data_IF_059202747097
#
_entry.id   IF_059202747097
#
_cell.length_a   1.000
_cell.length_b   1.000
_cell.length_c   1.000
_cell.angle_alpha   90.00
_cell.angle_beta   90.00
_cell.angle_gamma   90.00
#
_symmetry.space_group_name_H-M   'P 1'
#
loop_
_entity.id
_entity.type
_entity.pdbx_description
1 polymer ?
#
# COMPACT_ATOMS: atom_id res chain seq x y z
N UNK A 1 -9.66 -12.47 19.89
CA UNK A 1 -9.12 -11.18 19.15
C UNK A 1 -9.86 -10.03 19.80
N UNK A 2 -9.00 -8.84 19.49
CA UNK A 2 -9.08 -7.76 20.23
C UNK A 2 -10.93 -7.12 19.54
N UNK A 3 -10.75 -7.33 18.06
CA UNK A 3 -11.74 -7.08 17.21
C UNK A 3 -13.01 -7.84 17.28
N UNK A 4 -13.25 -8.93 17.80
CA UNK A 4 -14.25 -10.20 17.19
C UNK A 4 -13.82 -11.58 16.72
N UNK A 5 -13.04 -11.22 15.83
CA UNK A 5 -12.28 -11.97 14.94
C UNK A 5 -13.06 -12.45 13.56
N UNK A 6 -13.44 -13.50 12.87
CA UNK A 6 -14.18 -13.08 11.37
C UNK A 6 -15.25 -13.28 11.60
N UNK A 7 -16.34 -13.40 12.45
CA UNK A 7 -17.78 -13.03 12.36
C UNK A 7 -17.89 -11.87 12.39
N UNK A 8 -17.42 -11.06 13.44
CA UNK A 8 -17.09 -9.25 13.53
C UNK A 8 -17.31 -8.80 11.93
N UNK A 9 -16.11 -9.26 11.35
CA UNK A 9 -15.66 -8.38 10.09
C UNK A 9 -17.00 -8.74 8.88
N UNK A 10 -17.44 -9.68 9.43
CA UNK A 10 -18.49 -10.00 8.58
C UNK A 10 -19.76 -9.30 8.80
N UNK A 11 -20.39 -9.08 9.68
CA UNK A 11 -20.90 -8.30 10.47
C UNK A 11 -21.02 -6.96 9.88
N UNK A 12 -19.43 -6.33 10.07
CA UNK A 12 -19.36 -4.84 9.70
C UNK A 12 -19.43 -5.28 8.24
N UNK A 13 -19.01 -5.55 7.33
CA UNK A 13 -19.18 -5.82 5.92
C UNK A 13 -20.81 -5.89 5.93
N UNK A 14 -21.42 -6.67 6.36
CA UNK A 14 -23.63 -6.31 5.90
C UNK A 14 -23.23 -5.05 6.32
N UNK A 15 -23.46 -4.77 7.88
CA UNK A 15 -23.83 -3.50 8.37
C UNK A 15 -23.06 -1.77 7.48
N UNK A 16 -22.11 -2.08 7.02
CA UNK A 16 -21.76 -0.62 6.50
C UNK A 16 -22.49 -1.17 4.50
N UNK A 17 -22.61 -2.35 4.22
CA UNK A 17 -23.15 -2.28 2.40
C UNK A 17 -24.90 -1.86 3.17
N UNK A 18 -25.50 -2.21 3.70
CA UNK A 18 -26.78 -1.99 4.32
C UNK A 18 -27.02 -0.49 4.28
N UNK A 19 -25.92 0.37 4.42
CA UNK A 19 -25.93 1.78 4.74
C UNK A 19 -25.10 2.21 3.58
N UNK A 20 -25.10 1.19 2.17
CA UNK A 20 -24.45 2.15 1.18
C UNK A 20 -22.79 2.42 1.03
N UNK A 21 -22.41 1.85 2.11
CA UNK A 21 -21.16 2.34 2.22
C UNK A 21 -20.21 0.75 1.75
N UNK A 22 -18.75 0.83 1.26
CA UNK A 22 -17.91 0.01 0.87
C UNK A 22 -16.92 -0.02 2.33
N UNK A 23 -16.44 -1.23 1.76
CA UNK A 23 -15.54 -1.87 2.58
C UNK A 23 -13.79 -2.10 2.13
N UNK A 24 -12.76 -1.85 2.08
CA UNK A 24 -11.62 -1.53 1.84
C UNK A 24 -10.81 -2.50 2.73
N UNK A 25 -9.92 -3.29 2.78
CA UNK A 25 -9.29 -3.79 3.63
C UNK A 25 -7.60 -3.34 3.49
N UNK A 26 -7.15 -3.08 4.25
CA UNK A 26 -5.22 -3.01 4.08
C UNK A 26 -4.42 -4.31 4.27
N UNK A 27 -3.46 -4.06 3.28
CA UNK A 27 -2.74 -5.56 3.55
C UNK A 27 -1.37 -5.09 3.28
N UNK A 28 -0.08 -5.58 3.89
CA UNK A 28 0.80 -5.44 3.69
C UNK A 28 1.37 -7.13 2.60
N UNK A 29 1.89 -7.38 1.88
CA UNK A 29 2.30 -8.20 1.18
C UNK A 29 3.45 -8.29 0.28
N UNK A 30 4.19 -7.18 0.98
CA UNK A 30 5.90 -7.01 1.12
C UNK A 30 6.66 -7.31 1.87
N UNK A 31 6.33 -7.53 3.15
CA UNK A 31 7.28 -8.01 4.41
C UNK A 31 5.85 -8.14 5.62
N UNK A 32 6.64 -9.67 6.28
CA UNK A 32 5.52 -9.96 7.54
C UNK A 32 6.44 -9.16 8.73
N UNK A 33 5.48 -9.15 9.84
CA UNK A 33 6.02 -9.47 11.21
C UNK A 33 7.48 -10.19 11.16
N UNK A 34 8.03 -10.26 12.56
CA UNK A 34 9.02 -10.99 12.80
C UNK A 34 8.56 -12.08 13.84
N UNK A 35 7.01 -11.98 14.10
CA UNK A 35 6.81 -12.55 15.52
C UNK A 35 5.38 -13.22 14.57
N UNK A 36 5.36 -13.25 12.87
CA UNK A 36 4.19 -13.91 11.84
C UNK A 36 4.56 -15.32 12.11
N UNK A 37 3.63 -16.18 11.98
CA UNK A 37 3.80 -17.73 12.28
C UNK A 37 4.67 -18.10 11.03
N UNK A 38 4.71 -17.88 9.53
CA UNK A 38 5.63 -18.21 8.75
C UNK A 38 6.93 -17.89 9.43
N UNK A 39 7.36 -16.64 9.77
CA UNK A 39 8.32 -16.38 10.22
C UNK A 39 9.16 -16.61 11.92
N UNK A 40 8.21 -16.26 12.68
CA UNK A 40 8.34 -16.43 13.83
C UNK A 40 10.13 -16.46 14.58
N UNK A 41 10.42 -15.51 14.97
CA UNK A 41 11.87 -15.14 15.07
C UNK A 41 12.01 -15.19 16.71
N UNK A 42 11.13 -14.46 17.71
CA UNK A 42 11.26 -14.51 19.03
C UNK A 42 10.12 -15.57 19.94
N UNK A 43 9.61 -16.60 18.65
CA UNK A 43 8.88 -17.36 19.69
C UNK A 43 7.50 -16.34 20.69
N UNK A 44 7.30 -15.59 19.89
CA UNK A 44 6.15 -14.72 21.17
C UNK A 44 4.80 -15.61 21.23
N UNK A 45 4.69 -15.97 20.19
CA UNK A 45 2.98 -16.72 19.47
C UNK A 45 2.95 -18.04 19.37
N UNK A 46 4.21 -18.77 18.63
CA UNK A 46 4.22 -19.97 18.28
C UNK A 46 5.66 -20.38 19.36
N UNK A 47 5.79 -21.65 19.02
CA UNK A 47 6.87 -22.57 19.50
C UNK A 47 8.13 -22.15 18.52
N UNK A 48 8.86 -22.09 18.81
CA UNK A 48 10.09 -21.71 18.01
C UNK A 48 10.60 -22.98 16.54
N UNK A 49 10.29 -24.11 17.26
CA UNK A 49 9.91 -25.58 15.94
C UNK A 49 9.12 -24.63 14.83
N UNK A 50 8.39 -23.72 14.98
CA UNK A 50 7.51 -23.30 14.01
C UNK A 50 7.92 -22.06 13.62
N UNK A 51 8.11 -21.71 11.96
CA UNK A 51 8.38 -20.33 11.23
C UNK A 51 9.75 -21.02 10.72
N UNK A 52 10.23 -20.07 10.01
CA UNK A 52 11.12 -20.31 9.28
C UNK A 52 12.85 -19.77 9.26
N UNK A 53 12.88 -18.81 10.58
CA UNK A 53 13.54 -18.31 11.04
C UNK A 53 14.58 -19.60 12.15
N UNK A 54 13.65 -20.06 12.61
CA UNK A 54 14.66 -20.81 13.41
C UNK A 54 14.29 -22.52 13.24
N UNK A 55 13.67 -22.72 11.65
CA UNK A 55 13.87 -23.91 11.31
C UNK A 55 14.14 -24.18 9.72
N UNK A 56 15.68 -24.29 9.47
CA UNK A 56 15.51 -24.32 7.94
C UNK A 56 14.81 -25.10 6.94
N UNK A 57 14.15 -26.18 7.82
CA UNK A 57 13.35 -27.25 6.93
C UNK A 57 12.08 -26.82 7.19
N UNK A 58 11.53 -25.34 7.50
CA UNK A 58 10.21 -25.34 7.55
C UNK A 58 9.29 -24.79 6.13
N UNK A 59 8.19 -24.97 5.98
CA UNK A 59 7.95 -25.27 4.50
C UNK A 59 8.07 -23.49 4.11
N UNK A 60 7.69 -22.64 4.83
CA UNK A 60 7.68 -21.14 4.33
C UNK A 60 9.13 -20.96 4.58
N UNK A 61 10.18 -21.56 4.65
CA UNK A 61 11.57 -20.99 4.18
C UNK A 61 12.16 -20.37 2.97
N UNK A 62 11.52 -20.59 2.21
CA UNK A 62 11.88 -20.30 0.81
C UNK A 62 10.72 -18.87 0.85
N UNK A 63 9.60 -18.58 1.55
CA UNK A 63 9.20 -17.19 1.49
C UNK A 63 9.92 -15.81 1.75
N UNK A 64 11.43 -16.11 2.20
CA UNK A 64 12.04 -15.19 2.64
C UNK A 64 13.40 -15.23 1.74
N UNK A 65 14.36 -14.19 1.75
CA UNK A 65 15.48 -13.96 1.42
C UNK A 65 16.14 -14.52 2.69
N UNK A 66 16.70 -15.42 2.54
CA UNK A 66 17.81 -16.11 3.84
C UNK A 66 19.16 -16.17 2.91
N UNK A 67 20.65 -15.63 4.00
CA UNK A 67 21.65 -16.62 3.28
C UNK A 67 21.78 -17.35 3.93
N UNK A 68 23.25 -17.62 3.25
CA UNK A 68 23.98 -19.18 4.26
C UNK A 68 24.24 -19.26 5.80
N UNK A 69 24.03 -17.70 6.26
CA UNK A 69 24.61 -17.83 7.61
C UNK A 69 23.12 -17.12 8.50
N UNK A 70 22.01 -17.61 8.17
CA UNK A 70 20.60 -17.57 8.27
C UNK A 70 20.49 -16.02 8.68
N UNK A 71 21.36 -14.59 7.99
CA UNK A 71 20.77 -13.56 7.99
C UNK A 71 19.61 -13.40 7.05
N UNK A 72 19.18 -12.30 7.01
CA UNK A 72 17.57 -12.42 6.45
C UNK A 72 17.58 -10.96 5.65
N UNK A 73 16.68 -10.37 5.01
CA UNK A 73 16.83 -9.26 3.90
C UNK A 73 15.66 -8.26 4.87
N UNK A 74 15.25 -7.56 5.68
CA UNK A 74 14.15 -6.72 5.78
C UNK A 74 13.67 -5.57 4.83
N UNK A 75 12.80 -5.30 5.24
CA UNK A 75 12.20 -4.19 4.53
C UNK A 75 12.85 -2.41 5.02
N UNK A 76 13.90 -1.98 4.16
CA UNK A 76 14.81 -1.10 4.50
C UNK A 76 15.64 -1.33 5.31
N UNK A 77 16.63 -2.62 5.54
CA UNK A 77 16.85 -2.75 6.69
C UNK A 77 16.21 -2.57 7.89
N UNK A 78 15.10 -2.81 7.89
CA UNK A 78 14.05 -3.18 9.33
C UNK A 78 14.10 -4.42 9.88
N UNK A 79 14.74 -4.74 10.43
CA UNK A 79 15.15 -6.13 10.92
C UNK A 79 13.73 -6.42 11.29
N UNK A 80 12.53 -6.25 12.48
CA UNK A 80 11.73 -6.43 12.63
C UNK A 80 10.75 -7.08 11.38
N UNK A 81 10.91 -6.43 10.15
CA UNK A 81 10.00 -6.74 8.70
C UNK A 81 10.59 -7.40 7.59
N UNK A 82 11.00 -8.90 7.69
CA UNK A 82 11.64 -9.56 6.63
C UNK A 82 10.70 -9.38 6.05
N UNK A 83 11.13 -9.23 4.44
CA UNK A 83 10.75 -8.85 3.29
C UNK A 83 10.46 -10.67 2.40
N UNK A 84 9.32 -10.49 2.06
CA UNK A 84 9.02 -11.43 0.96
C UNK A 84 9.50 -11.72 -0.17
N UNK A 85 9.67 -12.84 -0.31
CA UNK A 85 10.29 -13.53 -1.66
C UNK A 85 9.58 -13.76 -2.47
N UNK A 86 8.89 -12.88 -3.06
CA UNK A 86 8.07 -14.10 -4.63
C UNK A 86 8.42 -14.37 -6.13
N UNK A 87 10.12 -14.67 -5.88
CA UNK A 87 10.44 -16.20 -6.66
C UNK A 87 9.82 -17.71 -6.09
N UNK A 88 9.31 -17.35 -5.11
CA UNK A 88 8.96 -18.58 -4.50
C UNK A 88 7.47 -18.59 -5.14
N UNK A 89 6.87 -19.86 -5.58
CA UNK A 89 5.55 -20.24 -6.23
C UNK A 89 4.73 -19.94 -5.34
N UNK A 90 5.43 -20.64 -4.22
CA UNK A 90 4.46 -21.68 -3.45
C UNK A 90 4.07 -20.24 -2.59
N UNK A 91 4.72 -19.06 -2.49
CA UNK A 91 4.31 -17.78 -1.55
C UNK A 91 3.52 -17.22 -2.87
N UNK A 92 3.28 -17.17 -4.20
CA UNK A 92 2.27 -16.46 -5.10
C UNK A 92 0.87 -17.51 -4.53
N UNK A 93 1.17 -18.38 -4.79
CA UNK A 93 0.16 -19.16 -4.72
C UNK A 93 -1.02 -19.25 -3.12
N UNK A 94 -0.34 -19.13 -2.19
CA UNK A 94 -0.88 -18.45 -0.76
C UNK A 94 -0.94 -17.11 -0.97
N UNK A 95 -0.80 -16.46 -1.72
CA UNK A 95 -1.05 -14.85 -1.55
C UNK A 95 -2.00 -14.82 -2.42
N UNK A 96 -2.36 -15.00 -4.07
CA UNK A 96 -2.95 -14.42 -4.84
C UNK A 96 -3.19 -15.79 -5.78
N UNK A 97 -2.98 -16.80 -5.98
CA UNK A 97 -3.26 -17.57 -7.35
C UNK A 97 -4.30 -18.57 -6.26
N UNK A 98 -3.58 -19.20 -5.77
CA UNK A 98 -4.64 -20.42 -5.12
C UNK A 98 -6.41 -20.13 -4.81
N UNK A 99 -7.12 -21.18 -4.71
CA UNK A 99 -8.70 -20.42 -4.66
C UNK A 99 -9.26 -20.04 -3.16
N UNK A 100 -7.60 -20.70 -2.31
CA UNK A 100 -8.10 -20.48 -0.73
C UNK A 100 -6.58 -18.89 -0.68
N UNK A 101 -6.38 -18.70 -1.22
CA UNK A 101 -5.80 -17.69 -1.34
C UNK A 101 -5.54 -16.08 -0.37
N UNK A 102 -4.77 -15.46 -0.06
CA UNK A 102 -5.36 -14.73 1.15
C UNK A 102 -6.20 -13.26 0.35
N UNK A 103 -5.79 -12.73 -0.76
CA UNK A 103 -6.31 -11.86 -1.94
C UNK A 103 -7.74 -12.35 -2.09
N UNK A 104 -8.25 -13.75 -2.21
CA UNK A 104 -9.87 -14.17 -2.58
C UNK A 104 -10.18 -14.19 -1.26
N UNK A 105 -10.12 -15.00 -0.24
CA UNK A 105 -10.86 -15.33 0.56
C UNK A 105 -11.31 -13.90 1.43
N UNK A 106 -10.87 -13.11 1.71
CA UNK A 106 -11.44 -12.05 2.23
C UNK A 106 -12.85 -11.27 1.16
N UNK A 107 -12.29 -11.49 -0.11
CA UNK A 107 -13.88 -10.84 -0.86
C UNK A 107 -14.89 -11.49 -1.38
N UNK A 108 -14.68 -13.01 -0.72
CA UNK A 108 -15.77 -14.11 -0.68
C UNK A 108 -16.70 -13.92 0.23
N UNK A 109 -17.64 -14.28 0.31
CA UNK A 109 -18.97 -14.77 1.58
C UNK A 109 -18.06 -15.52 2.36
N UNK A 110 -18.54 -15.24 3.59
CA UNK A 110 -19.14 -14.23 4.08
C UNK A 110 -18.81 -12.43 4.33
N UNK A 111 -17.42 -12.69 3.67
CA UNK A 111 -16.52 -11.09 3.97
C UNK A 111 -17.05 -9.85 3.38
N UNK A 112 -17.25 -10.62 1.89
CA UNK A 112 -17.65 -9.91 0.73
C UNK A 112 -16.76 -8.19 0.37
N UNK A 113 -15.33 -8.17 1.10
CA UNK A 113 -15.08 -6.84 0.78
C UNK A 113 -14.60 -6.44 -0.24
N UNK A 114 -14.68 -5.29 -0.59
CA UNK A 114 -14.97 -4.37 -1.64
C UNK A 114 -13.72 -3.79 -2.70
N UNK A 115 -12.68 -4.76 -1.77
CA UNK A 115 -11.33 -4.34 -2.57
C UNK A 115 -10.12 -4.12 -0.94
N UNK A 116 -8.75 -3.87 -1.78
CA UNK A 116 -7.70 -3.61 -0.97
C UNK A 116 -6.67 -2.56 -1.34
N UNK A 117 -6.32 -2.05 0.14
CA UNK A 117 -5.49 -1.01 0.05
C UNK A 117 -3.90 -1.70 0.39
N UNK A 118 -3.17 -1.82 -0.32
CA UNK A 118 -1.94 -2.25 -0.35
C UNK A 118 -0.79 -1.29 0.09
N UNK A 119 -0.11 -2.04 1.10
CA UNK A 119 0.69 -1.24 1.86
C UNK A 119 2.21 -1.55 0.98
N UNK A 120 2.85 -0.61 0.98
CA UNK A 120 4.46 0.14 0.51
C UNK A 120 4.66 0.23 -1.22
N UNK A 121 3.54 -0.74 -1.89
CA UNK A 121 3.33 -1.05 -2.95
C UNK A 121 3.85 -0.47 -4.23
N UNK A 122 5.05 0.78 -4.04
CA UNK A 122 5.70 0.94 -4.58
C UNK A 122 7.35 0.32 -4.53
N UNK A 123 7.37 -0.45 -3.46
CA UNK A 123 8.93 -1.44 -3.61
C UNK A 123 8.34 -2.80 -3.52
N UNK A 124 7.21 -3.16 -3.44
CA UNK A 124 6.62 -4.64 -3.41
C UNK A 124 7.69 -5.47 -4.38
N UNK A 125 7.73 -6.97 -4.14
CA UNK A 125 8.42 -7.90 -4.97
C UNK A 125 9.85 -7.23 -5.51
N UNK A 126 10.51 -6.00 -5.06
CA UNK A 126 11.81 -5.49 -5.30
C UNK A 126 12.53 -6.07 -3.80
N UNK A 127 13.99 -6.91 -4.34
CA UNK A 127 15.30 -6.76 -3.48
C UNK A 127 16.34 -7.37 -3.84
N UNK A 128 17.07 -6.35 -3.85
CA UNK A 128 18.32 -6.54 -5.26
C UNK A 128 18.36 -6.37 -6.48
N UNK A 129 18.58 -7.34 -6.99
CA UNK A 129 18.23 -8.41 -8.59
C UNK A 129 16.92 -8.94 -8.45
N UNK A 130 16.51 -8.57 -7.79
CA UNK A 130 14.95 -9.36 -7.88
C UNK A 130 14.18 -8.31 -8.06
N UNK A 131 13.33 -8.02 -9.05
CA UNK A 131 12.58 -6.71 -9.84
C UNK A 131 10.93 -7.61 -10.33
N UNK A 132 10.09 -7.91 -9.59
CA UNK A 132 9.25 -8.98 -10.08
C UNK A 132 7.87 -7.75 -10.07
N UNK A 133 7.90 -6.65 -9.55
CA UNK A 133 6.51 -5.54 -9.33
C UNK A 133 5.77 -5.58 -10.99
N UNK A 134 6.46 -5.26 -11.94
CA UNK A 134 5.71 -5.07 -13.16
C UNK A 134 4.81 -7.03 -13.62
N UNK A 135 5.68 -7.60 -13.20
CA UNK A 135 4.56 -9.04 -13.93
C UNK A 135 4.04 -8.89 -12.64
N UNK A 136 3.99 -8.66 -11.42
CA UNK A 136 3.25 -9.55 -10.69
C UNK A 136 2.25 -8.60 -10.13
N UNK A 137 2.09 -7.44 -10.68
CA UNK A 137 0.86 -6.57 -10.08
C UNK A 137 -0.21 -6.81 -11.46
N UNK A 138 0.10 -7.24 -12.64
CA UNK A 138 -0.67 -7.26 -13.31
C UNK A 138 -1.38 -8.99 -13.08
N UNK A 139 -1.03 -10.28 -12.52
CA UNK A 139 -1.29 -10.98 -11.75
C UNK A 139 -2.33 -11.28 -10.79
N UNK A 140 -1.72 -10.37 -9.73
CA UNK A 140 -2.77 -10.19 -8.56
C UNK A 140 -4.14 -9.51 -8.70
N UNK A 141 -3.77 -8.10 -9.82
CA UNK A 141 -5.56 -7.70 -10.54
C UNK A 141 -6.09 -8.41 -10.98
N UNK A 142 -5.48 -9.16 -11.77
CA UNK A 142 -6.47 -10.06 -12.23
C UNK A 142 -6.73 -11.48 -11.22
N UNK A 143 -6.12 -11.66 -10.54
CA UNK A 143 -6.56 -13.03 -9.57
C UNK A 143 -8.00 -12.26 -8.76
N UNK A 144 -7.63 -10.90 -8.51
CA UNK A 144 -8.31 -10.35 -7.40
C UNK A 144 -9.90 -9.34 -8.18
N UNK A 145 -9.67 -9.09 -9.63
CA UNK A 145 -11.02 -9.35 -10.15
C UNK A 145 -11.83 -10.50 -10.99
N UNK A 146 -10.96 -11.10 -11.00
CA UNK A 146 -11.92 -12.79 -11.00
C UNK A 146 -12.68 -13.18 -10.28
N UNK A 147 -12.28 -12.77 -8.65
CA UNK A 147 -13.27 -13.16 -8.08
C UNK A 147 -14.09 -12.18 -7.62
N UNK A 148 -13.79 -10.78 -7.66
CA UNK A 148 -14.61 -9.44 -7.23
C UNK A 148 -14.33 -8.40 -8.85
N UNK A 149 -15.11 -8.55 -9.67
CA UNK A 149 -14.68 -7.81 -10.67
C UNK A 149 -15.17 -5.85 -10.40
N UNK A 150 -15.50 -5.42 -9.58
CA UNK A 150 -15.68 -4.42 -8.71
C UNK A 150 -14.93 -3.71 -7.66
N UNK A 151 -14.22 -5.17 -7.22
CA UNK A 151 -13.21 -4.83 -6.02
C UNK A 151 -12.13 -3.66 -6.67
N UNK A 152 -12.15 -2.95 -5.82
CA UNK A 152 -11.08 -1.92 -6.18
C UNK A 152 -9.51 -2.33 -5.55
N UNK A 153 -8.78 -1.99 -6.54
CA UNK A 153 -7.00 -2.15 -5.87
C UNK A 153 -6.55 -0.89 -5.80
N UNK A 154 -6.46 -0.36 -4.75
CA UNK A 154 -5.61 1.10 -4.29
C UNK A 154 -4.34 0.28 -3.63
N UNK A 155 -3.40 1.30 -4.41
CA UNK A 155 -2.19 1.28 -3.86
C UNK A 155 -1.53 2.43 -3.25
N UNK A 156 -0.65 1.94 -1.94
CA UNK A 156 0.40 3.00 -1.72
C UNK A 156 1.32 3.14 -2.76
N UNK A 157 1.59 4.69 -3.15
CA UNK A 157 2.75 4.99 -3.58
C UNK A 157 2.71 6.35 -3.74
N UNK A 158 4.24 7.00 -3.21
CA UNK A 158 4.35 8.84 -2.62
C UNK A 158 4.83 9.32 -4.19
N UNK A 159 5.26 8.24 -5.21
CA UNK A 159 5.75 9.06 -6.42
C UNK A 159 5.07 8.96 -7.68
N UNK A 160 5.85 9.01 -8.92
CA UNK A 160 5.20 9.12 -10.32
C UNK A 160 4.97 7.69 -10.39
N UNK A 161 3.60 7.02 -10.38
CA UNK A 161 3.23 5.36 -10.68
C UNK A 161 1.86 5.62 -11.99
N UNK A 162 2.28 6.49 -12.62
CA UNK A 162 1.52 6.37 -14.11
C UNK A 162 1.33 5.06 -14.71
N UNK A 163 2.70 4.54 -14.66
CA UNK A 163 2.82 3.56 -15.44
C UNK A 163 1.96 2.24 -15.21
N UNK A 164 1.38 2.23 -13.66
CA UNK A 164 0.82 0.91 -13.19
C UNK A 164 -1.05 1.36 -12.90
N UNK A 165 -1.25 2.64 -13.99
CA UNK A 165 -2.50 3.39 -14.03
C UNK A 165 -2.70 2.76 -15.73
N UNK A 166 -2.42 2.44 -16.33
CA UNK A 166 -2.56 1.61 -17.98
C UNK A 166 -3.86 1.07 -18.39
N UNK A 167 -4.51 0.47 -16.97
CA UNK A 167 -4.97 -0.57 -17.21
C UNK A 167 -4.62 -1.98 -16.67
N UNK A 168 -5.28 -2.69 -16.07
CA UNK A 168 -4.92 -4.39 -15.50
C UNK A 168 -4.15 -4.25 -14.56
N UNK A 169 -3.53 -2.78 -13.59
CA UNK A 169 -3.07 -3.23 -12.55
C UNK A 169 -3.92 -2.15 -11.71
N UNK A 170 -3.27 -1.27 -10.92
CA UNK A 170 -4.10 -0.60 -9.75
C UNK A 170 -5.26 0.29 -10.65
N UNK A 171 -6.05 0.39 -9.50
CA UNK A 171 -7.70 1.24 -10.29
C UNK A 171 -6.62 2.97 -9.40
N UNK A 172 -5.98 2.94 -8.42
CA UNK A 172 -5.77 4.01 -8.29
C UNK A 172 -4.49 3.73 -7.41
N UNK A 173 -3.12 4.88 -7.12
CA UNK A 173 -2.83 5.00 -5.76
C UNK A 173 -3.70 5.65 -5.01
N UNK A 174 -2.95 5.69 -3.54
CA UNK A 174 -3.44 7.14 -2.59
C UNK A 174 -2.43 8.25 -3.45
N UNK A 175 -3.32 9.12 -3.67
CA UNK A 175 -2.81 9.99 -4.97
C UNK A 175 -1.97 11.01 -4.32
N UNK A 176 -0.56 10.77 -3.58
CA UNK A 176 -0.04 11.85 -3.00
C UNK A 176 0.80 12.80 -3.88
N UNK A 177 0.77 12.01 -5.23
CA UNK A 177 1.91 12.93 -6.00
C UNK A 177 0.93 13.42 -7.17
N UNK A 178 -0.44 13.27 -8.21
CA UNK A 178 -0.97 14.12 -8.38
C UNK A 178 -1.87 15.18 -7.89
N UNK A 179 -2.05 14.83 -6.17
CA UNK A 179 -3.26 15.80 -5.37
C UNK A 179 -2.35 16.08 -4.07
N UNK A 180 -2.13 15.26 -3.21
CA UNK A 180 -1.79 15.44 -1.85
C UNK A 180 -0.53 16.36 -1.78
N UNK A 181 0.49 15.96 -2.68
CA UNK A 181 2.00 16.92 -2.10
C UNK A 181 1.56 18.29 -3.14
N UNK A 182 0.75 18.49 -4.26
CA UNK A 182 0.44 19.70 -4.91
C UNK A 182 -0.20 20.27 -3.75
N UNK A 183 -1.33 19.88 -3.39
CA UNK A 183 -2.04 20.78 -2.40
C UNK A 183 -1.60 21.08 -1.59
N UNK A 184 -0.96 20.35 -0.71
CA UNK A 184 -0.23 20.89 1.01
C UNK A 184 1.06 22.00 0.48
N UNK A 185 1.63 21.97 -1.08
CA UNK A 185 3.20 22.64 -1.06
C UNK A 185 2.36 23.85 -1.53
N UNK A 186 0.91 24.51 -2.02
CA UNK A 186 0.43 25.56 -2.51
C UNK A 186 -0.08 26.07 -1.54
N UNK A 187 -0.85 25.57 -0.28
CA UNK A 187 -1.10 26.43 0.97
C UNK A 187 -0.19 26.51 1.78
N UNK A 188 1.20 26.01 1.53
CA UNK A 188 2.52 26.42 2.30
C UNK A 188 3.50 25.80 3.27
N UNK A 189 3.25 24.34 2.65
CA UNK A 189 3.71 23.18 3.85
C UNK A 189 5.04 22.91 2.31
N UNK A 190 5.74 22.67 3.05
CA UNK A 190 7.10 22.37 2.11
C UNK A 190 7.01 21.12 1.70
N UNK A 191 7.40 20.44 0.55
CA UNK A 191 7.85 19.34 -0.08
C UNK A 191 7.75 18.23 0.89
N UNK A 192 7.19 17.01 1.14
CA UNK A 192 7.53 16.50 2.33
C UNK A 192 8.61 15.47 2.40
N UNK A 193 8.80 15.27 0.95
CA UNK A 193 10.65 14.95 0.34
C UNK A 193 12.00 15.95 0.91
N UNK A 194 11.37 17.46 0.32
CA UNK A 194 12.32 18.43 0.35
C UNK A 194 12.44 18.72 1.65
N UNK A 195 11.49 18.91 2.27
CA UNK A 195 11.47 19.24 3.81
C UNK A 195 12.21 18.28 5.00
N UNK A 196 12.21 17.08 4.52
CA UNK A 196 13.41 16.24 5.03
C UNK A 196 14.39 15.94 4.68
N UNK A 197 14.95 16.61 3.45
CA UNK A 197 16.64 16.37 2.87
C UNK A 197 17.31 17.66 3.89
N UNK A 198 18.22 17.40 4.30
CA UNK A 198 19.31 18.30 5.02
C UNK A 198 19.24 19.37 4.35
N UNK A 199 19.71 19.46 3.33
CA UNK A 199 20.35 20.56 2.11
C UNK A 199 19.09 21.47 1.70
N UNK A 200 17.58 20.71 1.99
CA UNK A 200 16.61 21.72 1.03
C UNK A 200 15.57 22.41 1.80
N UNK A 201 15.34 21.62 3.28
CA UNK A 201 14.66 21.86 4.32
C UNK A 201 14.56 23.17 4.62
N UNK A 202 15.36 24.18 3.82
CA UNK A 202 14.86 25.49 4.70
C UNK A 202 14.64 26.31 3.22
N UNK A 203 14.88 25.57 1.99
CA UNK A 203 14.81 26.29 0.74
C UNK A 203 13.30 26.97 0.68
N UNK A 204 13.15 28.09 0.84
CA UNK A 204 11.48 28.79 0.54
C UNK A 204 11.00 28.12 -0.87
N UNK A 205 9.79 26.93 -1.04
CA UNK A 205 9.58 27.24 -2.39
C UNK A 205 8.10 27.58 -2.06
N UNK A 206 7.47 28.24 -3.02
CA UNK A 206 6.29 28.94 -2.71
C UNK A 206 5.69 28.65 -4.66
N UNK A 207 4.32 27.66 -4.05
CA UNK A 207 3.78 27.43 -5.73
C UNK A 207 2.67 28.30 -5.74
N UNK A 208 2.54 28.22 -7.07
CA UNK A 208 1.67 29.60 -7.68
C UNK A 208 0.85 28.57 -8.06
N UNK A 209 -0.83 29.43 -8.64
CA UNK A 209 -1.77 28.52 -8.82
C UNK A 209 -1.28 28.02 -10.37
N UNK A 210 -0.32 28.30 -11.35
CA UNK A 210 -0.31 28.00 -12.34
C UNK A 210 1.03 26.70 -12.51
N UNK A 211 1.57 26.72 -11.45
CA UNK A 211 2.60 25.45 -10.82
C UNK A 211 1.61 24.27 -10.42
N UNK A 212 0.27 24.16 -9.79
CA UNK A 212 -0.56 23.93 -9.32
C UNK A 212 -1.08 22.92 -10.48
N UNK A 213 -1.57 23.74 -11.61
CA UNK A 213 -2.49 23.76 -12.91
C UNK A 213 -1.42 22.81 -13.72
N UNK A 214 -0.48 23.36 -13.52
CA UNK A 214 0.67 22.60 -14.95
C UNK A 214 0.92 21.24 -14.06
N UNK A 215 1.29 20.82 -12.57
CA UNK A 215 1.35 19.75 -12.29
C UNK A 215 0.45 18.78 -12.14
N UNK A 216 -0.68 19.14 -12.00
CA UNK A 216 -2.09 18.48 -12.13
C UNK A 216 -2.00 18.18 -13.83
N UNK A 217 -2.07 18.58 -14.68
CA UNK A 217 -2.39 18.65 -15.82
C UNK A 217 -1.22 17.31 -16.62
N UNK A 218 0.12 17.77 -15.77
CA UNK A 218 1.21 16.66 -16.29
C UNK A 218 1.00 15.43 -15.59
N UNK A 219 0.18 15.18 -14.57
CA UNK A 219 -0.45 13.94 -13.62
C UNK A 219 -1.18 13.37 -14.83
N UNK A 220 -2.17 14.10 -14.60
CA UNK A 220 -3.99 13.60 -15.63
C UNK A 220 -2.80 13.54 -16.77
N UNK A 221 -2.73 14.16 -17.89
CA UNK A 221 -1.91 13.63 -19.19
C UNK A 221 -1.21 12.09 -19.52
N UNK A 222 -0.45 11.77 -18.30
CA UNK A 222 -0.58 10.17 -17.91
C UNK A 222 -1.68 9.36 -18.10
N UNK A 223 -2.57 9.40 -17.48
CA UNK A 223 -2.96 8.19 -17.66
C UNK A 223 -4.14 8.20 -18.45
N UNK A 224 -4.72 7.21 -18.87
CA UNK A 224 -5.87 7.38 -19.83
C UNK A 224 -7.01 8.14 -19.16
N UNK A 225 -7.79 8.48 -20.01
CA UNK A 225 -9.22 9.04 -18.92
C UNK A 225 -10.16 8.39 -18.20
N UNK A 226 -9.96 7.12 -18.13
CA UNK A 226 -11.36 6.76 -17.33
C UNK A 226 -10.66 6.53 -16.01
N UNK A 227 -9.34 6.84 -15.52
CA UNK A 227 -8.82 6.55 -14.43
C UNK A 227 -8.76 8.17 -13.74
N UNK A 228 -9.24 9.35 -14.59
CA UNK A 228 -9.45 10.42 -13.99
C UNK A 228 -10.46 10.72 -12.77
N UNK A 229 -11.11 10.00 -12.51
CA UNK A 229 -12.58 9.85 -12.38
C UNK A 229 -11.92 8.95 -10.84
N UNK A 230 -11.27 7.94 -10.90
CA UNK A 230 -11.40 6.99 -10.06
C UNK A 230 -10.00 7.31 -9.38
N UNK A 231 -9.19 8.29 -8.91
CA UNK A 231 -8.50 8.67 -8.22
C UNK A 231 -8.79 8.97 -7.15
N UNK A 232 -7.94 8.16 -5.96
CA UNK A 232 -8.29 8.49 -4.72
C UNK A 232 -7.44 9.32 -3.97
N UNK A 233 -7.91 10.96 -4.25
CA UNK A 233 -7.44 11.87 -3.90
C UNK A 233 -7.30 12.09 -2.51
N UNK A 234 -6.24 12.73 -1.69
CA UNK A 234 -6.09 12.87 -0.19
C UNK A 234 -5.18 13.44 -0.20
N UNK A 235 -5.09 14.88 0.87
CA UNK A 235 -3.91 15.50 1.39
C UNK A 235 -3.34 14.99 2.53
N UNK A 236 -4.04 14.29 3.25
CA UNK A 236 -3.92 13.81 4.76
C UNK A 236 -4.34 12.39 4.84
N UNK A 237 -3.22 11.70 5.78
CA UNK A 237 -3.06 10.14 6.03
C UNK A 237 -2.27 10.07 7.28
N UNK A 238 -2.60 8.45 7.48
CA UNK A 238 -2.01 8.49 9.19
C UNK A 238 -0.40 8.28 8.91
N UNK A 239 0.25 8.53 8.02
CA UNK A 239 1.91 8.93 7.38
C UNK A 239 2.44 10.26 7.69
N UNK A 240 1.01 11.02 7.98
CA UNK A 240 2.00 12.30 7.36
C UNK A 240 0.73 13.05 8.78
N UNK A 241 1.59 14.42 9.21
CA UNK A 241 0.69 14.85 10.21
C UNK A 241 -0.32 15.60 9.50
N UNK A 242 -1.17 16.26 10.26
CA UNK A 242 -2.58 16.61 9.18
C UNK A 242 -2.33 18.06 8.76
N UNK A 243 -2.67 18.26 7.35
CA UNK A 243 -2.49 19.53 7.30
C UNK A 243 -2.94 20.92 8.18
N UNK A 244 -3.88 20.16 8.81
CA UNK A 244 -4.96 21.65 9.51
C UNK A 244 -3.99 21.48 11.03
N UNK A 245 -2.98 20.81 11.62
CA UNK A 245 -2.32 21.15 12.45
C UNK A 245 -0.83 21.90 12.16
N UNK A 246 -0.82 21.96 10.88
CA UNK A 246 0.54 22.72 10.58
C UNK A 246 0.33 24.07 10.41
N UNK A 247 1.18 24.80 11.84
CA UNK A 247 1.56 26.02 11.98
C UNK A 247 1.86 26.98 10.62
N UNK A 248 2.41 26.35 9.54
CA UNK A 248 2.90 27.04 8.63
C UNK A 248 1.73 27.37 7.62
N UNK A 249 0.62 26.78 7.91
CA UNK A 249 -0.28 26.70 6.97
C UNK A 249 -1.74 27.63 7.42
N UNK A 250 -2.16 29.03 7.13
CA UNK A 250 -3.03 29.54 7.69
C UNK A 250 -4.46 28.65 7.65
N UNK A 251 -5.58 28.80 8.44
CA UNK A 251 -6.41 28.24 8.68
C UNK A 251 -7.55 28.01 7.47
N UNK A 252 -7.28 29.61 7.09
CA UNK A 252 -8.33 29.44 5.50
C UNK A 252 -7.28 29.44 4.15
N UNK A 253 -6.45 29.06 4.08
CA UNK A 253 -5.34 28.26 3.28
C UNK A 253 -6.11 26.57 3.28
N UNK A 254 -6.12 26.12 4.77
CA UNK A 254 -6.06 24.54 4.53
C UNK A 254 -8.09 24.81 4.02
N UNK A 255 -8.69 25.81 4.61
CA UNK A 255 -10.44 25.52 4.01
C UNK A 255 -10.29 25.65 2.99
N UNK A 256 -9.17 26.11 2.11
CA UNK A 256 -9.61 26.35 1.02
C UNK A 256 -8.96 24.87 0.17
N UNK A 257 -8.14 24.76 0.46
CA UNK A 257 -7.53 23.04 -0.29
C UNK A 257 -8.52 21.92 0.09
N UNK A 258 -9.71 22.24 1.13
CA UNK A 258 -10.99 21.51 0.91
C UNK A 258 -11.81 21.36 0.04
N UNK A 259 -11.23 22.74 -0.74
CA UNK A 259 -12.46 23.15 -1.70
C UNK A 259 -12.04 22.69 -3.36
N UNK A 260 -10.54 22.36 -3.11
CA UNK A 260 -9.84 22.02 -4.26
C UNK A 260 -10.10 20.32 -4.24
#
# INVERSE_FOLDING_TARGET
>A
THFGGDQALADLSTALHDNGMKLILDISINHTGTAHRWFNRDGLYFDKSVGAYNNPDYPERGYYFFDKNNSYHGWFDVETLPTLNYTSQALRDVIYRAESSVLKKWLKAPYNIDGWRFDVADVFARNDAVQLADELWPEITASIKAENPQAYVLAEDWGDCAHYMQGGQWDSPMNYYGCGRVIRQFVGEPDLFMGRHPLLKDIPYKMTAEDVQNRVMEHLAKLPYAFWENQFNLFDSHDIARLSSNERVPFDHWRGAVCL
#
